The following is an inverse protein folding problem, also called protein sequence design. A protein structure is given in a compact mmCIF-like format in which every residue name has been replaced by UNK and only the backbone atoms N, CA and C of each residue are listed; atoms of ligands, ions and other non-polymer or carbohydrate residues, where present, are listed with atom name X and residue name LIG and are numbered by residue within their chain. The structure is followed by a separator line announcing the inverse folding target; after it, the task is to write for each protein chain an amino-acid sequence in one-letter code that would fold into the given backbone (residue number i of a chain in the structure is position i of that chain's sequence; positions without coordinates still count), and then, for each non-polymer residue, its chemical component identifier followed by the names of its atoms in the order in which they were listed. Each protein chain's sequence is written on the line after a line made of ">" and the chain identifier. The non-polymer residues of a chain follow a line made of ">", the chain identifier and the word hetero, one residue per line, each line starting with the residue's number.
data_IF_119588618863
#
_entry.id   IF_119588618863
#
_cell.length_a   1.000
_cell.length_b   1.000
_cell.length_c   1.000
_cell.angle_alpha   90.00
_cell.angle_beta   90.00
_cell.angle_gamma   90.00
#
_symmetry.space_group_name_H-M   'P 1'
#
loop_
_entity.id
_entity.type
_entity.pdbx_description
1 polymer ?
#
# COMPACT_ATOMS: atom_id res chain seq x y z
N UNK A 1 -26.12 6.17 -17.38
CA UNK A 1 -26.19 7.79 -16.03
C UNK A 1 -24.78 7.03 -15.10
N UNK A 2 -25.61 5.59 -14.53
CA UNK A 2 -25.16 5.19 -13.44
C UNK A 2 -23.57 5.15 -13.61
N UNK A 3 -23.00 4.43 -14.92
CA UNK A 3 -22.03 3.97 -14.88
C UNK A 3 -20.85 5.51 -15.17
N UNK A 4 -21.00 6.68 -15.91
CA UNK A 4 -20.43 7.68 -16.00
C UNK A 4 -20.17 8.01 -14.54
N UNK A 5 -20.85 7.92 -13.69
CA UNK A 5 -21.47 8.71 -11.94
C UNK A 5 -20.36 8.09 -11.25
N UNK A 6 -20.24 6.31 -12.01
CA UNK A 6 -19.21 5.70 -11.16
C UNK A 6 -17.85 6.23 -11.39
N UNK A 7 -17.79 6.18 -12.98
CA UNK A 7 -16.44 6.43 -13.05
C UNK A 7 -15.77 7.63 -12.89
N UNK A 8 -16.60 9.01 -12.83
CA UNK A 8 -15.85 10.10 -11.84
C UNK A 8 -15.64 10.45 -10.50
N UNK A 9 -16.86 9.31 -9.83
CA UNK A 9 -16.25 9.07 -8.10
C UNK A 9 -14.59 8.36 -8.07
N UNK A 10 -14.69 7.07 -9.21
CA UNK A 10 -12.93 6.42 -9.41
C UNK A 10 -12.25 7.78 -9.66
N UNK A 11 -12.39 8.36 -10.48
CA UNK A 11 -11.39 9.18 -11.05
C UNK A 11 -11.20 10.18 -9.52
N UNK A 12 -12.15 10.88 -8.64
CA UNK A 12 -12.25 11.61 -7.85
C UNK A 12 -11.03 10.90 -6.57
N UNK A 13 -11.77 9.64 -5.92
CA UNK A 13 -11.34 8.88 -5.20
C UNK A 13 -9.42 8.47 -4.64
N UNK A 14 -8.44 8.53 -6.00
CA UNK A 14 -7.70 9.03 -5.57
C UNK A 14 -6.87 7.47 -5.17
N UNK A 15 -7.64 6.24 -5.32
CA UNK A 15 -7.49 4.74 -4.49
C UNK A 15 -6.16 4.46 -5.35
N UNK A 16 -5.54 3.83 -4.53
CA UNK A 16 -3.65 2.96 -4.99
C UNK A 16 -4.55 1.85 -5.84
N UNK A 17 -3.82 1.76 -7.04
CA UNK A 17 -4.46 0.58 -8.60
C UNK A 17 -3.79 -0.54 -7.53
N UNK A 18 -5.44 -1.82 -8.01
CA UNK A 18 -5.09 -2.85 -7.79
C UNK A 18 -5.31 -3.39 -6.33
N UNK A 19 -5.54 -2.37 -5.34
CA UNK A 19 -6.05 -2.67 -4.15
C UNK A 19 -8.06 -3.27 -4.30
N UNK A 20 -7.83 -4.69 -4.05
CA UNK A 20 -9.73 -5.08 -4.51
C UNK A 20 -9.60 -6.39 -3.15
N UNK A 21 -10.83 -6.93 -2.63
CA UNK A 21 -11.60 -7.57 -1.77
C UNK A 21 -10.98 -8.80 -2.12
N UNK A 22 -11.24 -9.42 -3.76
CA UNK A 22 -10.66 -10.58 -4.13
C UNK A 22 -9.03 -10.87 -4.23
N UNK A 23 -8.52 -9.58 -4.06
CA UNK A 23 -7.27 -9.52 -4.26
C UNK A 23 -6.41 -9.40 -2.44
N UNK A 24 -6.99 -9.20 -1.77
CA UNK A 24 -6.97 -9.58 -0.30
C UNK A 24 -6.58 -10.35 0.30
N UNK A 25 -5.97 -11.07 0.91
CA UNK A 25 -5.65 -12.28 1.26
C UNK A 25 -6.06 -12.84 3.35
N UNK A 26 -7.21 -12.81 3.25
CA UNK A 26 -7.93 -13.12 4.21
C UNK A 26 -7.67 -13.67 5.00
N UNK A 27 -7.26 -15.35 4.61
CA UNK A 27 -6.29 -16.59 4.97
C UNK A 27 -5.47 -15.58 6.00
N UNK A 28 -4.32 -14.70 5.58
CA UNK A 28 -3.39 -14.53 6.35
C UNK A 28 -3.96 -13.25 7.06
N UNK A 29 -4.94 -12.94 7.77
CA UNK A 29 -5.28 -12.06 8.39
C UNK A 29 -7.01 -12.43 8.89
N UNK A 30 -6.50 -13.78 9.74
CA UNK A 30 -7.61 -14.36 10.37
C UNK A 30 -8.35 -13.43 11.42
N UNK A 31 -8.27 -12.85 11.90
CA UNK A 31 -8.68 -12.16 12.92
C UNK A 31 -9.82 -10.67 11.81
N UNK A 32 -9.77 -10.85 11.04
CA UNK A 32 -10.75 -10.24 9.85
C UNK A 32 -11.59 -11.05 9.49
N UNK A 33 -12.90 -10.87 9.38
CA UNK A 33 -13.74 -11.71 9.95
C UNK A 33 -14.23 -11.13 7.73
N UNK A 34 -13.77 -11.57 7.25
CA UNK A 34 -14.14 -11.68 5.93
C UNK A 34 -16.09 -11.55 5.38
N UNK A 35 -17.02 -12.02 5.93
CA UNK A 35 -18.38 -11.56 5.75
C UNK A 35 -18.90 -10.22 6.54
N UNK A 36 -17.93 -10.18 7.46
CA UNK A 36 -18.18 -8.68 8.25
C UNK A 36 -17.38 -7.84 7.46
N UNK A 37 -16.22 -7.56 6.52
CA UNK A 37 -16.07 -6.88 5.52
C UNK A 37 -16.74 -6.61 4.21
N UNK A 38 -17.81 -7.76 3.58
CA UNK A 38 -18.40 -7.80 2.70
C UNK A 38 -19.79 -7.03 2.72
N UNK A 39 -20.11 -7.29 4.46
CA UNK A 39 -21.41 -6.47 4.68
C UNK A 39 -20.93 -4.95 4.42
N UNK A 40 -19.82 -4.72 5.31
CA UNK A 40 -19.19 -3.04 4.85
C UNK A 40 -19.13 -2.34 3.79
N UNK A 41 -18.73 -3.14 2.79
CA UNK A 41 -18.50 -3.10 1.35
C UNK A 41 -19.64 -3.34 0.92
N UNK A 42 -20.28 -3.54 0.99
CA UNK A 42 -21.89 -3.68 0.38
C UNK A 42 -22.89 -1.74 0.92
N UNK A 43 -22.21 -1.22 1.57
CA UNK A 43 -22.38 0.27 1.74
C UNK A 43 -23.85 0.65 2.52
N UNK A 44 -24.16 -0.05 2.92
CA UNK A 44 -25.90 -0.23 3.30
C UNK A 44 -25.99 0.92 4.91
N UNK A 45 -26.56 0.62 5.74
CA UNK A 45 -27.14 1.85 6.17
C UNK A 45 -25.77 2.98 7.37
N UNK A 46 -24.63 2.12 7.32
CA UNK A 46 -23.62 2.75 7.96
C UNK A 46 -23.17 3.92 7.80
N UNK A 47 -22.77 3.92 6.39
CA UNK A 47 -22.25 5.10 5.75
C UNK A 47 -23.38 6.38 5.79
N UNK A 48 -25.17 6.47 5.98
CA UNK A 48 -26.02 7.16 5.88
C UNK A 48 -25.80 7.69 7.38
N UNK A 49 -25.30 7.00 8.14
CA UNK A 49 -25.56 7.16 9.74
C UNK A 49 -23.68 7.96 10.20
N UNK A 50 -22.90 7.84 9.68
CA UNK A 50 -22.11 8.25 9.65
C UNK A 50 -21.13 8.05 10.73
N UNK A 51 -21.42 6.52 10.63
CA UNK A 51 -20.06 5.48 11.28
C UNK A 51 -18.53 5.39 10.60
N UNK A 52 -18.06 5.40 11.60
CA UNK A 52 -16.40 5.48 11.30
C UNK A 52 -16.12 3.71 11.05
N UNK A 53 -15.18 3.91 10.36
CA UNK A 53 -14.04 2.98 10.42
C UNK A 53 -12.53 2.46 10.86
N UNK A 54 -12.20 1.98 11.76
CA UNK A 54 -10.71 2.06 12.56
C UNK A 54 -10.05 0.96 12.29
N UNK A 55 -9.32 1.10 11.11
CA UNK A 55 -8.23 -0.06 11.42
C UNK A 55 -6.45 0.35 12.11
N UNK A 56 -6.10 -0.76 12.69
CA UNK A 56 -4.98 -0.80 13.74
C UNK A 56 -4.37 -1.97 13.35
N UNK A 57 -3.21 -1.86 13.27
CA UNK A 57 -2.07 -2.71 14.19
C UNK A 57 -0.84 -2.41 13.65
N UNK A 58 0.93 -3.15 13.35
CA UNK A 58 1.92 -2.83 12.97
C UNK A 58 1.69 -2.38 11.15
N UNK A 59 2.76 -2.18 10.96
CA UNK A 59 3.18 -2.09 9.67
C UNK A 59 3.47 -2.90 8.55
N UNK A 60 2.29 -3.15 7.53
CA UNK A 60 2.71 -4.51 6.52
C UNK A 60 1.25 -5.44 6.78
N UNK A 61 0.65 -5.08 7.56
CA UNK A 61 -0.36 -6.01 8.08
C UNK A 61 -1.37 -5.95 7.23
N UNK A 62 -2.11 -5.23 5.89
CA UNK A 62 -2.56 -5.19 4.98
C UNK A 62 -4.05 -3.75 5.02
N UNK A 63 -3.69 -3.26 5.92
CA UNK A 63 -4.92 -1.83 6.34
C UNK A 63 -5.19 -0.96 5.43
N UNK A 64 -4.00 -0.69 4.90
CA UNK A 64 -4.03 0.28 3.45
C UNK A 64 -5.06 0.00 2.24
N UNK A 65 -4.43 -1.21 2.03
CA UNK A 65 -4.82 -2.24 1.21
C UNK A 65 -6.75 -2.38 1.53
N UNK A 66 -6.81 -3.00 2.56
CA UNK A 66 -7.92 -3.57 3.00
C UNK A 66 -9.51 -2.09 2.66
N UNK A 67 -8.36 -0.86 3.39
CA UNK A 67 -8.92 0.60 3.45
C UNK A 67 -9.58 1.11 1.75
N UNK A 68 -8.53 0.20 0.96
CA UNK A 68 -8.17 0.76 -0.20
C UNK A 68 -9.48 0.14 -1.01
N UNK A 69 -9.64 -1.11 -0.97
CA UNK A 69 -10.17 -2.27 -1.21
C UNK A 69 -11.98 -2.13 -1.08
N UNK A 70 -12.17 -1.47 0.46
CA UNK A 70 -13.64 -1.32 1.18
C UNK A 70 -14.34 -0.32 -0.10
N UNK A 71 -13.41 0.72 -0.14
CA UNK A 71 -13.39 2.14 -0.62
C UNK A 71 -13.69 2.30 -2.45
N UNK A 72 -12.91 0.35 -2.80
CA UNK A 72 -13.42 0.38 -4.24
C UNK A 72 -14.61 0.19 -4.17
N UNK A 73 -15.30 -1.38 -3.22
CA UNK A 73 -16.40 -1.89 -3.56
C UNK A 73 -17.56 -0.82 -3.63
N UNK A 74 -17.49 0.13 -2.36
CA UNK A 74 -18.39 0.89 -2.02
C UNK A 74 -18.25 2.05 -3.18
N UNK A 75 -17.37 2.73 -4.00
CA UNK A 75 -17.74 3.33 -5.16
C UNK A 75 -18.37 2.55 -6.29
N UNK A 76 -18.45 1.21 -6.68
CA UNK A 76 -19.26 0.48 -7.17
C UNK A 76 -20.75 0.61 -6.63
N UNK A 77 -20.63 0.62 -5.79
CA UNK A 77 -22.56 0.74 -5.11
C UNK A 77 -22.65 2.13 -5.50
N UNK A 78 -21.98 2.85 -5.53
CA UNK A 78 -22.54 4.49 -5.83
C UNK A 78 -21.93 5.55 -5.13
N UNK A 79 -21.28 4.98 -3.98
CA UNK A 79 -20.91 6.25 -2.60
C UNK A 79 -19.52 6.71 -3.22
N UNK A 80 -19.60 8.11 -2.80
CA UNK A 80 -18.68 8.81 -3.27
C UNK A 80 -17.44 8.91 -2.00
N UNK A 81 -16.32 8.23 -1.99
CA UNK A 81 -15.06 7.79 -1.38
C UNK A 81 -14.08 8.77 -1.88
N UNK A 82 -12.73 9.56 -1.02
CA UNK A 82 -11.85 9.94 -0.96
C UNK A 82 -11.01 9.17 0.02
N UNK A 83 -9.44 8.98 -0.69
CA UNK A 83 -8.83 7.78 -0.37
C UNK A 83 -7.34 9.31 -0.31
N UNK A 84 -6.82 9.77 1.19
CA UNK A 84 -5.20 10.68 1.25
C UNK A 84 -4.52 9.98 2.33
N UNK A 85 -3.35 10.25 2.16
CA UNK A 85 -2.61 10.09 3.26
C UNK A 85 -3.19 11.30 4.24
N UNK A 86 -2.68 10.67 5.82
CA UNK A 86 -3.46 11.77 6.36
C UNK A 86 -2.32 13.35 7.08
N UNK A 87 -1.74 12.97 6.06
CA UNK A 87 -0.19 13.98 6.51
C UNK A 87 -0.56 14.76 5.71
N UNK A 88 -0.93 14.39 4.34
CA UNK A 88 -1.14 15.51 2.96
C UNK A 88 -2.34 16.44 3.58
N UNK A 89 -3.73 15.23 4.15
CA UNK A 89 -4.66 16.26 4.15
C UNK A 89 -4.64 17.09 5.02
N UNK A 90 -3.99 17.14 5.86
CA UNK A 90 -3.81 18.10 7.26
C UNK A 90 -2.95 18.98 6.51
N UNK A 91 -1.79 18.66 5.81
CA UNK A 91 -0.94 20.25 4.97
C UNK A 91 -2.04 20.92 4.37
N UNK A 92 -2.84 20.49 3.83
CA UNK A 92 -3.67 20.93 2.87
C UNK A 92 -5.10 21.82 3.55
N UNK A 93 -5.53 21.68 4.77
CA UNK A 93 -6.31 22.48 5.40
C UNK A 93 -5.51 22.99 6.44
N UNK A 94 -4.14 22.78 6.44
CA UNK A 94 -3.45 23.93 7.08
C UNK A 94 -2.86 25.37 6.29
N UNK A 95 -2.94 24.93 4.90
CA UNK A 95 -2.70 25.68 4.24
C UNK A 95 -4.13 26.91 3.83
N UNK A 96 -5.16 26.23 3.87
CA UNK A 96 -6.24 26.66 3.48
C UNK A 96 -6.84 27.34 4.89
N UNK A 97 -6.13 27.28 6.34
CA UNK A 97 -6.40 27.65 7.80
C UNK A 97 -5.94 29.15 7.20
N UNK A 98 -4.54 29.01 7.00
CA UNK A 98 -4.03 30.62 6.72
C UNK A 98 -3.80 31.22 5.83
N UNK A 99 -5.13 31.07 5.11
CA UNK A 99 -5.72 31.62 3.57
C UNK A 99 -7.18 32.02 4.36
N UNK A 100 -7.59 31.69 5.59
CA UNK A 100 -8.80 31.82 5.62
C UNK A 100 -10.18 31.00 4.68
N UNK A 101 -9.81 29.90 4.35
CA UNK A 101 -10.36 29.01 3.99
C UNK A 101 -10.34 27.62 4.35
N UNK A 102 -10.19 27.41 5.78
CA UNK A 102 -10.40 26.09 6.69
C UNK A 102 -11.94 25.41 6.60
N UNK A 103 -12.71 26.51 6.47
CA UNK A 103 -14.37 26.03 6.02
C UNK A 103 -14.52 25.67 4.83
N UNK A 104 -14.70 25.89 4.23
CA UNK A 104 -14.49 25.95 2.64
C UNK A 104 -14.10 24.83 2.38
N UNK A 105 -12.79 24.47 2.98
CA UNK A 105 -12.00 23.13 2.42
C UNK A 105 -12.63 22.44 3.13
N UNK A 106 -12.76 21.97 4.55
CA UNK A 106 -13.73 20.72 4.72
C UNK A 106 -15.54 21.15 4.08
N UNK A 107 -15.86 22.25 3.73
CA UNK A 107 -17.24 21.72 3.30
C UNK A 107 -16.87 20.94 1.89
N UNK A 108 -15.72 21.42 0.85
CA UNK A 108 -15.51 20.23 0.04
C UNK A 108 -15.49 18.90 0.23
N UNK A 109 -14.82 18.81 1.06
CA UNK A 109 -14.71 17.15 1.92
C UNK A 109 -16.04 15.99 2.14
N UNK A 110 -17.00 16.98 2.91
CA UNK A 110 -17.98 16.85 3.19
C UNK A 110 -18.75 16.35 1.76
N UNK A 111 -18.60 16.50 0.66
CA UNK A 111 -18.97 15.75 -0.42
C UNK A 111 -19.07 14.73 -1.13
N UNK A 112 -17.94 14.32 0.03
CA UNK A 112 -17.94 12.69 0.02
C UNK A 112 -18.45 12.02 1.43
N UNK A 113 -18.81 10.75 0.78
CA UNK A 113 -19.37 10.17 2.13
C UNK A 113 -18.67 8.93 3.00
N UNK A 114 -17.34 8.76 2.03
CA UNK A 114 -16.71 8.74 3.20
C UNK A 114 -14.84 9.26 2.85
N UNK A 115 -14.44 9.53 4.31
CA UNK A 115 -13.09 9.82 3.90
C UNK A 115 -11.99 8.94 4.29
N UNK A 116 -11.16 8.00 3.49
CA UNK A 116 -9.69 7.25 4.07
C UNK A 116 -8.91 8.29 4.16
N UNK A 117 -8.41 8.31 5.53
CA UNK A 117 -7.28 8.52 6.76
C UNK A 117 -6.48 7.82 6.72
N UNK A 118 -5.51 7.21 5.31
CA UNK A 118 -4.50 6.38 5.34
C UNK A 118 -3.44 7.24 6.50
N UNK A 119 -2.67 5.88 6.88
CA UNK A 119 -1.14 5.96 7.79
C UNK A 119 -1.29 7.40 9.18
N UNK A 120 -2.23 7.60 9.66
CA UNK A 120 -2.52 8.38 10.84
C UNK A 120 -1.48 8.08 12.10
N UNK A 121 0.10 8.15 11.75
CA UNK A 121 0.98 8.03 12.63
C UNK A 121 1.82 9.49 13.20
N UNK A 122 2.72 8.36 14.37
CA UNK A 122 3.63 9.45 15.20
C UNK A 122 4.74 10.71 14.76
N UNK A 123 4.00 11.41 13.70
CA UNK A 123 4.62 12.88 13.64
C UNK A 123 3.99 13.69 15.08
N UNK A 124 4.75 13.75 15.73
CA UNK A 124 4.20 15.28 16.79
C UNK A 124 3.40 16.06 16.19
N UNK A 125 2.59 16.19 15.61
CA UNK A 125 1.66 17.30 14.81
C UNK A 125 2.09 18.44 15.52
N UNK A 126 2.48 19.69 15.44
CA UNK A 126 2.04 20.96 16.03
C UNK A 126 0.62 20.75 16.08
N UNK A 127 0.80 22.12 17.06
CA UNK A 127 -0.49 22.32 17.99
C UNK A 127 -1.61 22.52 16.06
N UNK A 128 -1.16 23.06 15.52
CA UNK A 128 -1.75 23.86 14.52
C UNK A 128 -2.53 22.56 13.72
N UNK A 129 -1.44 21.52 13.36
CA UNK A 129 -1.90 20.41 12.67
C UNK A 129 -3.13 19.74 13.08
N UNK A 130 -2.66 19.29 14.47
CA UNK A 130 -3.68 18.65 15.45
C UNK A 130 -4.95 19.48 15.04
N UNK A 131 -4.90 20.78 15.65
CA UNK A 131 -6.36 21.61 15.22
C UNK A 131 -7.12 21.39 14.02
N UNK A 132 -6.47 21.25 12.91
CA UNK A 132 -7.85 21.08 11.44
C UNK A 132 -7.95 19.65 11.71
N UNK A 133 -7.41 18.42 11.70
CA UNK A 133 -7.23 17.31 12.22
C UNK A 133 -8.85 16.84 12.84
N UNK A 134 -8.40 17.98 14.30
CA UNK A 134 -9.83 17.84 15.16
C UNK A 134 -11.03 18.31 14.47
N UNK A 135 -10.74 19.74 13.51
CA UNK A 135 -11.67 20.44 13.17
C UNK A 135 -12.89 19.50 11.81
N UNK A 136 -12.25 18.82 11.62
CA UNK A 136 -12.52 17.42 10.23
C UNK A 136 -13.43 16.66 11.03
N UNK A 137 -12.37 16.13 12.15
CA UNK A 137 -13.31 14.99 12.60
C UNK A 137 -14.74 15.26 13.38
N UNK A 138 -14.37 16.72 13.47
CA UNK A 138 -15.75 17.44 14.54
C UNK A 138 -16.83 17.84 13.77
N UNK A 139 -16.19 18.38 12.41
CA UNK A 139 -17.17 19.15 11.04
C UNK A 139 -18.34 17.64 10.95
N UNK A 140 -17.12 16.41 10.71
CA UNK A 140 -18.05 14.98 10.13
C UNK A 140 -18.92 14.33 11.39
N UNK A 141 -18.54 14.16 12.66
CA UNK A 141 -19.32 13.78 13.38
C UNK A 141 -20.88 13.49 13.38
N UNK A 142 -21.05 11.87 13.53
CA UNK A 142 -22.41 11.66 13.16
C UNK A 142 -23.15 12.51 11.80
N UNK A 143 -22.32 12.46 10.63
CA UNK A 143 -23.12 13.21 9.18
C UNK A 143 -22.57 12.60 8.43
N UNK A 144 -21.30 12.06 8.50
CA UNK A 144 -20.33 11.50 7.02
C UNK A 144 -19.32 10.60 7.78
N UNK A 145 -19.11 9.13 7.27
CA UNK A 145 -18.24 9.02 7.56
C UNK A 145 -16.63 8.98 7.17
N UNK A 146 -15.77 8.17 8.63
CA UNK A 146 -14.47 8.40 8.15
C UNK A 146 -13.49 7.13 8.40
N UNK A 147 -13.00 6.53 7.63
CA UNK A 147 -11.95 5.66 7.56
C UNK A 147 -10.79 5.83 8.02
N UNK A 148 -9.82 4.92 9.22
CA UNK A 148 -8.62 5.58 9.50
C UNK A 148 -7.70 4.30 9.52
N UNK A 149 -6.50 4.58 9.25
CA UNK A 149 -5.72 3.58 9.15
C UNK A 149 -4.54 3.84 9.97
N UNK A 150 -4.19 3.00 11.13
CA UNK A 150 -3.28 3.76 11.96
C UNK A 150 -2.16 2.57 12.55
N UNK A 151 -0.92 2.64 12.49
CA UNK A 151 0.05 1.87 13.38
C UNK A 151 -0.03 1.33 14.69
N UNK A 152 -0.95 2.50 15.52
CA UNK A 152 -0.99 1.83 16.97
C UNK A 152 -2.11 2.42 17.46
N UNK A 153 -2.90 1.54 18.31
CA UNK A 153 -4.46 1.43 18.92
C UNK A 153 -4.64 3.50 19.78
N UNK A 154 -5.48 3.05 20.22
CA UNK A 154 -6.04 4.59 20.75
C UNK A 154 -5.41 4.68 21.83
N UNK A 155 -5.17 3.92 22.81
CA UNK A 155 -4.10 4.17 24.03
C UNK A 155 -2.86 4.69 24.05
N UNK A 156 -2.50 5.00 22.81
CA UNK A 156 -1.25 6.28 22.28
C UNK A 156 -1.38 7.18 21.47
N UNK A 157 -2.39 7.56 21.05
CA UNK A 157 -3.35 8.99 20.38
C UNK A 157 -2.49 10.11 21.45
N UNK A 158 -2.82 9.90 22.63
CA UNK A 158 -2.08 11.01 22.82
C UNK A 158 -0.99 11.49 22.77
N UNK A 159 -0.02 11.06 21.82
CA UNK A 159 1.29 10.90 20.71
C UNK A 159 0.52 11.87 19.18
N UNK A 160 -0.20 11.80 18.86
CA UNK A 160 -1.33 12.49 17.95
C UNK A 160 -1.56 13.46 17.90
N UNK A 161 -2.31 13.84 19.43
CA UNK A 161 -2.60 15.26 19.63
C UNK A 161 -1.85 15.78 20.75
N UNK A 162 -1.37 16.66 21.06
CA UNK A 162 -0.29 16.93 21.90
C UNK A 162 -1.80 17.48 22.90
N UNK A 163 -2.24 18.42 23.26
CA UNK A 163 -3.75 18.79 24.05
C UNK A 163 -4.56 17.03 24.52
N UNK A 164 -4.45 16.97 26.16
CA UNK A 164 -5.15 15.60 26.57
C UNK A 164 -6.23 16.20 26.04
N UNK A 165 -7.35 17.14 26.23
CA UNK A 165 -8.66 17.07 26.20
C UNK A 165 -9.01 17.19 24.95
N UNK A 166 -8.16 17.78 23.98
CA UNK A 166 -8.50 17.59 22.67
C UNK A 166 -8.16 15.98 22.05
N UNK A 167 -7.03 15.34 22.57
CA UNK A 167 -7.52 14.16 22.28
C UNK A 167 -8.78 13.35 22.18
N UNK A 168 -8.85 13.64 23.92
CA UNK A 168 -10.13 12.69 24.17
C UNK A 168 -11.29 12.88 23.29
N UNK A 169 -11.55 14.12 23.42
CA UNK A 169 -12.85 14.93 22.41
C UNK A 169 -12.59 14.14 21.07
N UNK A 170 -11.39 14.32 20.34
CA UNK A 170 -11.21 13.53 19.01
C UNK A 170 -11.31 11.99 18.88
N UNK A 171 -10.72 11.02 19.75
CA UNK A 171 -11.20 9.84 20.16
C UNK A 171 -12.54 10.07 20.02
N UNK A 172 -13.27 10.26 21.26
CA UNK A 172 -14.85 9.67 21.85
C UNK A 172 -15.57 9.89 20.46
N UNK A 173 -15.40 11.16 19.49
CA UNK A 173 -16.38 11.39 18.69
C UNK A 173 -15.88 10.51 17.07
N UNK A 174 -14.88 9.41 16.85
CA UNK A 174 -14.43 8.60 16.29
C UNK A 174 -15.01 7.69 16.46
N UNK A 175 -15.02 6.98 18.06
CA UNK A 175 -14.90 5.78 18.53
C UNK A 175 -16.61 5.70 18.96
N UNK A 176 -17.53 6.68 19.29
CA UNK A 176 -19.05 6.21 19.72
C UNK A 176 -19.50 5.62 18.42
N UNK A 177 -19.41 5.94 16.94
CA UNK A 177 -20.32 4.87 15.81
C UNK A 177 -19.16 4.11 14.88
N UNK A 178 -18.64 3.29 15.98
CA UNK A 178 -17.70 3.06 15.27
C UNK A 178 -17.23 0.86 14.80
N UNK A 179 -16.77 0.85 13.95
CA UNK A 179 -16.54 -0.62 13.54
C UNK A 179 -14.82 -0.59 13.48
N UNK A 180 -14.19 -1.15 14.41
CA UNK A 180 -12.75 -1.53 14.49
C UNK A 180 -12.50 -3.11 14.50
N UNK A 181 -10.71 -2.84 13.52
CA UNK A 181 -10.55 -3.95 12.99
C UNK A 181 -9.35 -3.92 13.58
N UNK A 182 -8.48 -4.81 14.23
CA UNK A 182 -7.31 -5.34 14.75
C UNK A 182 -6.63 -6.19 13.85
N UNK A 183 -5.47 -5.27 13.00
CA UNK A 183 -4.94 -6.26 12.22
C UNK A 183 -3.59 -6.69 12.64
N UNK A 184 -3.85 -7.67 13.87
CA UNK A 184 -2.10 -8.21 14.41
C UNK A 184 -1.66 -9.18 13.83
N UNK A 185 -0.83 -8.47 12.68
CA UNK A 185 -0.23 -10.16 11.93
C UNK A 185 0.95 -10.11 11.41
N UNK A 186 1.76 -10.88 10.85
CA UNK A 186 3.50 -10.41 10.35
C UNK A 186 3.43 -9.41 9.51
N UNK A 187 4.10 -8.42 9.07
CA UNK A 187 3.83 -8.13 7.83
C UNK A 187 4.28 -8.74 6.26
N UNK A 188 3.29 -8.71 5.77
CA UNK A 188 2.85 -9.11 4.59
C UNK A 188 4.40 -8.63 3.36
N UNK A 189 4.55 -7.44 3.76
CA UNK A 189 6.26 -6.83 2.88
C UNK A 189 6.93 -8.22 2.96
N UNK A 190 7.75 -8.25 4.44
CA UNK A 190 8.39 -9.28 4.73
C UNK A 190 8.65 -10.51 4.52
N UNK A 191 7.15 -11.05 4.60
CA UNK A 191 6.95 -12.54 4.01
C UNK A 191 7.30 -12.53 2.64
N UNK A 192 6.53 -11.88 1.58
CA UNK A 192 6.63 -12.01 0.19
C UNK A 192 8.47 -11.59 -0.13
N UNK A 193 9.36 -10.36 0.79
CA UNK A 193 10.58 -10.39 0.32
C UNK A 193 11.47 -11.78 0.56
N UNK A 194 11.46 -12.22 1.40
CA UNK A 194 11.83 -13.36 2.01
C UNK A 194 11.35 -14.88 0.91
N UNK A 195 10.27 -15.01 0.45
CA UNK A 195 9.71 -15.69 -0.61
C UNK A 195 10.30 -15.61 -1.87
N UNK A 196 10.74 -14.57 -2.27
CA UNK A 196 11.14 -13.65 -3.46
C UNK A 196 13.32 -14.29 -3.15
N UNK A 197 13.51 -13.99 -2.19
CA UNK A 197 15.09 -14.13 -1.87
C UNK A 197 15.13 -16.14 -2.02
N UNK A 198 13.75 -17.17 -1.75
CA UNK A 198 14.29 -18.41 -1.54
C UNK A 198 14.21 -18.98 -2.87
N UNK A 199 12.99 -18.15 -3.52
CA UNK A 199 12.62 -18.41 -4.74
C UNK A 199 13.97 -17.89 -6.23
N UNK A 200 14.82 -16.97 -5.96
CA UNK A 200 16.26 -17.26 -6.39
C UNK A 200 17.51 -17.38 -6.23
N UNK A 201 17.44 -18.31 -4.79
CA UNK A 201 18.57 -18.91 -4.62
C UNK A 201 18.38 -20.71 -4.29
N UNK A 202 17.86 -20.73 -5.33
CA UNK A 202 17.32 -22.76 -6.11
C UNK A 202 18.23 -22.47 -7.28
N UNK A 203 19.34 -23.28 -7.26
CA UNK A 203 20.13 -23.38 -8.30
C UNK A 203 19.08 -24.47 -9.25
N UNK A 204 19.54 -24.10 -10.72
CA UNK A 204 18.54 -24.98 -11.30
C UNK A 204 19.37 -26.49 -11.29
N UNK A 205 18.48 -27.59 -10.79
CA UNK A 205 18.91 -28.73 -11.47
C UNK A 205 19.51 -29.25 -12.54
N UNK A 206 20.37 -28.70 -13.30
CA UNK A 206 20.92 -29.63 -14.18
C UNK A 206 20.99 -31.11 -13.85
N UNK A 207 20.10 -32.23 -14.50
CA UNK A 207 20.03 -33.40 -13.66
C UNK A 207 21.55 -33.59 -15.22
N UNK A 208 22.74 -33.92 -14.50
CA UNK A 208 23.87 -34.71 -15.27
C UNK A 208 23.29 -36.22 -15.77
N UNK A 209 22.87 -36.44 -16.86
CA UNK A 209 22.77 -37.63 -17.21
C UNK A 209 24.50 -38.00 -17.88
N UNK A 210 24.77 -39.45 -17.36
CA UNK A 210 25.83 -39.52 -17.72
C UNK A 210 25.78 -41.38 -17.74
N UNK A 211 25.36 -41.31 -19.26
CA UNK A 211 25.20 -42.70 -20.09
C UNK A 211 25.33 -42.57 -21.29
N UNK A 212 26.68 -43.57 -21.79
CA UNK A 212 26.91 -43.63 -23.31
C UNK A 212 28.44 -43.82 -23.20
N UNK A 213 28.77 -44.55 -22.95
CA UNK A 213 29.20 -46.17 -23.72
C UNK A 213 30.18 -45.84 -24.94
N UNK A 214 31.49 -46.13 -24.57
CA UNK A 214 31.93 -46.65 -25.89
C UNK A 214 32.60 -46.63 -27.19
N UNK A 215 33.92 -45.41 -27.87
CA UNK A 215 34.40 -45.90 -28.64
C UNK A 215 35.94 -46.44 -28.63
N UNK A 216 36.18 -47.73 -28.86
CA UNK A 216 37.23 -48.40 -29.39
C UNK A 216 38.43 -47.49 -30.43
N UNK A 217 39.65 -47.47 -29.73
CA UNK A 217 40.90 -47.17 -30.57
C UNK A 217 41.14 -48.31 -31.75
N UNK A 218 40.55 -47.81 -32.68
CA UNK A 218 42.05 -48.70 -33.44
C UNK A 218 43.02 -47.74 -34.59
N UNK A 219 44.17 -48.23 -34.26
CA UNK A 219 45.11 -47.01 -35.31
C UNK A 219 45.75 -47.82 -36.65
N UNK A 220 45.86 -47.43 -37.56
CA UNK A 220 46.61 -47.51 -38.43
C UNK A 220 46.15 -46.20 -39.42
N UNK A 221 47.19 -45.42 -40.34
CA UNK A 221 48.58 -45.68 -40.64
C UNK A 221 49.12 -44.25 -40.78
N UNK A 222 50.41 -44.05 -40.70
CA UNK A 222 51.75 -43.84 -41.35
C UNK A 222 51.86 -42.63 -42.01
N UNK A 223 53.12 -42.18 -42.13
CA UNK A 223 54.10 -41.19 -42.87
C UNK A 223 53.90 -40.32 -42.53
N UNK A 224 54.35 -38.39 -42.27
CA UNK A 224 56.15 -38.15 -42.78
C UNK A 224 56.97 -38.15 -41.73
N UNK A 225 58.33 -38.15 -40.94
CA UNK A 225 59.27 -37.40 -40.58
C UNK A 225 59.85 -36.70 -42.21
N UNK A 226 59.76 -35.48 -42.27
CA UNK A 226 60.70 -34.75 -42.26
C UNK A 226 61.00 -33.25 -42.69
N UNK A 227 61.92 -32.77 -41.67
CA UNK A 227 62.61 -31.44 -42.60
C UNK A 227 62.66 -29.99 -42.77
N UNK A 228 62.50 -29.21 -41.97
CA UNK A 228 63.86 -27.95 -41.46
C UNK A 228 63.30 -26.56 -42.43
N UNK A 229 63.91 -25.84 -41.33
CA UNK A 229 64.09 -24.82 -41.62
C UNK A 229 63.08 -23.63 -41.60
N UNK A 230 63.18 -22.63 -40.20
CA UNK A 230 63.66 -21.06 -40.15
C UNK A 230 63.03 -20.25 -41.16
N UNK A 231 61.97 -19.62 -40.83
CA UNK A 231 62.45 -17.89 -40.06
C UNK A 231 61.16 -17.14 -40.58
N UNK A 232 61.26 -16.61 -39.24
CA UNK A 232 59.88 -15.22 -38.99
C UNK A 232 60.81 -14.32 -38.38
N UNK A 233 60.28 -13.06 -38.81
CA UNK A 233 60.71 -11.41 -38.05
C UNK A 233 62.08 -10.68 -39.05
N UNK A 234 61.43 -9.56 -39.66
CA UNK A 234 60.40 -9.02 -38.99
C UNK A 234 60.59 -7.46 -39.79
N UNK A 235 59.85 -6.49 -39.89
CA UNK A 235 60.42 -4.99 -40.47
C UNK A 235 59.72 -4.20 -41.43
N UNK A 236 58.77 -4.08 -41.29
CA UNK A 236 58.24 -2.51 -42.35
C UNK A 236 58.25 -0.88 -41.19
N UNK A 237 58.91 -0.16 -41.52
CA UNK A 237 58.92 1.14 -41.25
C UNK A 237 59.54 1.88 -42.76
N UNK A 238 58.46 3.35 -42.79
CA UNK A 238 59.64 4.27 -42.99
C UNK A 238 58.00 5.30 -42.90
N UNK A 239 58.89 6.28 -41.73
CA UNK A 239 58.40 7.69 -41.90
C UNK A 239 59.05 8.87 -42.65
N UNK A 240 58.10 9.50 -43.75
CA UNK A 240 58.76 10.81 -43.89
C UNK A 240 57.63 11.75 -43.05
N UNK A 241 58.01 12.97 -42.58
CA UNK A 241 59.61 13.74 -42.64
C UNK A 241 59.31 14.99 -41.32
#
# INVERSE_FOLDING_TARGET
>A
RAHRRIERHLAEAHLPPGKTLESFAFDAVPMVSKAQVMAIAAGDSWLAKGANILLFGPPGGGKSHLAAAIGLALIENGWRVLFTRTTDLVQKLQVARRELQLESAIAKLDKFDLLILDDLAYVTKDQAETSVLFELISARYERRSIMITANQPFGEWNRVFPDPAMTLAAVDRLVHHATIFEMNVESYRRRSAMEAKRQRGRPAAFATIKSASQIVAERQSEHDETLASDNQHDTFIPTAT
#
